data_IF_834146211764
#
_entry.id   IF_834146211764
#
_cell.length_a   1.000
_cell.length_b   1.000
_cell.length_c   1.000
_cell.angle_alpha   90.00
_cell.angle_beta   90.00
_cell.angle_gamma   90.00
#
_symmetry.space_group_name_H-M   'P 1'
#
loop_
_entity.id
_entity.type
_entity.pdbx_description
1 polymer ?
#
# COMPACT_ATOMS: atom_id res chain seq x y z
N UNK A 1 -62.27 23.42 64.75
CA UNK A 1 -61.82 22.96 63.74
C UNK A 1 -60.97 23.29 63.27
N UNK A 2 -59.32 22.61 63.69
CA UNK A 2 -58.00 23.39 63.20
C UNK A 2 -57.59 22.61 61.88
N UNK A 3 -57.45 23.36 60.83
CA UNK A 3 -56.87 23.00 59.64
C UNK A 3 -55.33 22.98 59.53
N UNK A 4 -54.84 21.74 59.83
CA UNK A 4 -52.83 21.88 59.53
C UNK A 4 -52.31 22.21 58.36
N UNK A 5 -51.97 23.15 57.96
CA UNK A 5 -51.10 23.10 56.61
C UNK A 5 -49.87 22.44 56.62
N UNK A 6 -50.02 21.33 55.88
CA UNK A 6 -48.59 20.75 55.53
C UNK A 6 -48.13 21.32 54.28
N UNK A 7 -46.94 22.01 54.48
CA UNK A 7 -46.02 22.67 53.67
C UNK A 7 -45.18 21.22 52.88
N UNK A 8 -45.12 21.09 51.83
CA UNK A 8 -44.20 20.30 50.85
C UNK A 8 -42.61 21.05 50.57
N UNK A 9 -41.61 20.34 50.75
CA UNK A 9 -40.97 21.15 50.64
C UNK A 9 -40.61 21.12 48.76
N UNK A 10 -40.42 21.85 48.04
CA UNK A 10 -40.01 21.16 46.69
C UNK A 10 -38.29 21.63 46.51
N UNK A 11 -37.91 20.07 46.31
CA UNK A 11 -36.28 20.06 46.42
C UNK A 11 -36.15 20.53 44.87
N UNK A 12 -35.76 21.46 44.50
CA UNK A 12 -34.78 21.64 42.85
C UNK A 12 -33.57 20.87 42.79
N UNK A 13 -33.54 20.18 42.30
CA UNK A 13 -32.31 19.27 41.83
C UNK A 13 -31.78 19.98 40.58
N UNK A 14 -30.65 20.42 41.23
CA UNK A 14 -29.79 21.39 39.91
C UNK A 14 -28.81 20.28 39.41
N UNK A 15 -29.24 19.61 38.46
CA UNK A 15 -28.83 19.25 37.39
C UNK A 15 -27.41 19.67 36.94
N UNK A 16 -26.49 19.53 37.44
CA UNK A 16 -25.09 20.04 36.79
C UNK A 16 -24.68 19.40 35.41
N UNK A 17 -25.28 19.70 34.74
CA UNK A 17 -24.61 19.75 33.06
C UNK A 17 -22.91 20.32 33.15
N UNK A 18 -22.23 19.56 33.21
CA UNK A 18 -21.08 19.20 32.94
C UNK A 18 -21.01 19.78 31.35
N UNK A 19 -20.07 20.56 30.93
CA UNK A 19 -20.22 20.46 29.40
C UNK A 19 -19.06 19.81 28.82
N UNK A 20 -19.67 18.61 28.14
CA UNK A 20 -18.74 17.88 27.68
C UNK A 20 -17.49 18.42 26.98
N UNK A 21 -16.68 19.34 27.35
CA UNK A 21 -15.33 19.33 26.62
C UNK A 21 -15.02 18.43 25.55
N UNK A 22 -15.25 18.60 24.38
CA UNK A 22 -14.54 17.35 23.84
C UNK A 22 -13.43 17.91 23.55
N UNK A 23 -12.47 17.17 24.29
CA UNK A 23 -11.18 16.91 24.15
C UNK A 23 -11.07 16.96 22.80
N UNK A 24 -10.61 17.78 21.88
CA UNK A 24 -9.79 17.64 20.34
C UNK A 24 -8.65 16.93 20.46
N UNK A 25 -8.56 15.56 20.58
CA UNK A 25 -7.73 14.66 20.72
C UNK A 25 -6.65 15.01 19.52
N UNK A 26 -5.71 14.95 20.07
CA UNK A 26 -4.55 14.74 19.46
C UNK A 26 -4.12 13.62 18.33
N UNK A 27 -3.88 14.06 17.40
CA UNK A 27 -3.17 12.78 16.59
C UNK A 27 -1.78 12.13 17.02
N UNK A 28 -2.11 11.15 16.98
CA UNK A 28 -0.70 10.46 17.29
C UNK A 28 -0.32 9.59 16.59
N UNK A 29 0.43 9.20 15.90
CA UNK A 29 1.73 8.56 14.90
C UNK A 29 2.51 7.89 15.64
N UNK A 30 2.56 6.68 15.27
CA UNK A 30 4.28 5.69 15.17
C UNK A 30 4.58 4.87 14.31
N UNK A 31 5.51 4.71 14.35
CA UNK A 31 6.13 4.21 13.22
C UNK A 31 7.76 3.10 13.70
N UNK A 32 7.68 2.22 12.64
CA UNK A 32 8.95 0.97 12.87
C UNK A 32 8.61 0.08 11.89
N UNK A 33 10.28 -0.39 11.40
CA UNK A 33 10.62 -1.66 10.47
C UNK A 33 11.47 -2.69 11.24
N UNK A 34 11.26 -3.72 10.46
CA UNK A 34 11.68 -5.02 10.83
C UNK A 34 12.55 -5.54 9.33
N UNK A 35 13.76 -6.46 9.43
CA UNK A 35 14.11 -6.93 8.66
C UNK A 35 13.46 -8.17 7.81
N UNK A 36 13.28 -8.11 6.76
CA UNK A 36 12.51 -9.39 6.39
C UNK A 36 13.74 -10.20 5.67
N UNK A 37 14.73 -9.97 5.33
CA UNK A 37 16.01 -10.90 4.17
C UNK A 37 15.82 -11.89 4.91
N UNK A 38 16.26 -12.56 3.91
CA UNK A 38 15.54 -14.50 4.50
C UNK A 38 17.62 -14.77 4.97
N UNK A 39 18.14 -15.49 5.71
CA UNK A 39 19.26 -16.05 6.24
C UNK A 39 19.44 -17.50 6.52
N UNK A 40 19.32 -18.63 6.06
CA UNK A 40 20.56 -17.91 4.38
C UNK A 40 19.23 -17.09 3.29
N UNK A 41 20.13 -17.03 2.13
CA UNK A 41 19.52 -16.13 1.34
C UNK A 41 18.66 -17.76 0.47
N UNK A 42 17.19 -16.98 -0.19
CA UNK A 42 16.05 -17.70 -0.55
C UNK A 42 16.06 -17.11 -2.00
N UNK A 43 15.97 -18.32 -2.94
CA UNK A 43 15.51 -17.96 -4.61
C UNK A 43 14.50 -16.79 -4.49
N UNK A 44 15.13 -15.84 -5.55
CA UNK A 44 14.16 -14.93 -5.51
C UNK A 44 12.55 -14.83 -6.83
N UNK A 45 11.51 -14.59 -6.41
CA UNK A 45 10.73 -14.49 -7.52
C UNK A 45 10.14 -13.24 -8.49
N UNK A 46 10.18 -12.93 -9.58
CA UNK A 46 9.37 -11.62 -10.05
C UNK A 46 8.23 -11.89 -10.73
N UNK A 47 7.56 -13.28 -10.87
CA UNK A 47 6.46 -13.34 -11.23
C UNK A 47 6.14 -14.78 -11.05
N UNK A 48 4.95 -15.31 -12.07
CA UNK A 48 4.58 -16.79 -12.49
C UNK A 48 6.07 -17.47 -13.16
N UNK A 49 6.43 -18.52 -12.36
CA UNK A 49 7.48 -19.89 -12.71
C UNK A 49 8.29 -19.86 -11.49
N UNK A 50 8.81 -20.92 -11.81
CA UNK A 50 10.30 -21.45 -10.76
C UNK A 50 11.28 -20.19 -10.12
N UNK A 51 11.41 -19.79 -9.34
CA UNK A 51 12.76 -18.79 -8.57
C UNK A 51 13.82 -18.87 -9.10
N UNK A 52 14.48 -18.32 -9.25
CA UNK A 52 15.93 -17.83 -9.65
C UNK A 52 16.55 -18.28 -8.60
N UNK A 53 18.08 -18.76 -8.41
CA UNK A 53 19.22 -19.01 -7.37
C UNK A 53 19.63 -17.66 -6.96
N UNK A 54 19.64 -17.05 -5.76
CA UNK A 54 20.33 -15.76 -5.25
C UNK A 54 22.62 -16.07 -5.61
N UNK A 55 22.96 -14.71 -5.81
CA UNK A 55 24.36 -14.88 -5.61
C UNK A 55 24.28 -13.47 -4.96
N UNK A 56 23.41 -13.02 -4.88
CA UNK A 56 24.37 -11.63 -4.08
C UNK A 56 22.94 -10.89 -3.17
N UNK A 57 23.17 -10.04 -2.32
CA UNK A 57 22.08 -9.46 -1.73
C UNK A 57 22.49 -7.78 -1.71
N UNK A 58 21.54 -6.37 -2.55
CA UNK A 58 21.89 -5.38 -2.43
C UNK A 58 20.48 -4.61 -1.59
N UNK A 59 20.95 -4.82 -0.20
CA UNK A 59 20.20 -4.43 0.90
C UNK A 59 18.96 -5.41 1.42
N UNK A 60 18.85 -4.95 2.43
CA UNK A 60 17.70 -5.32 2.98
C UNK A 60 16.52 -5.50 2.97
N UNK A 61 15.54 -6.38 2.53
CA UNK A 61 14.26 -6.69 2.50
C UNK A 61 13.37 -5.96 3.89
N UNK A 62 12.41 -5.36 4.22
CA UNK A 62 11.90 -4.49 5.18
C UNK A 62 10.21 -4.77 4.88
N UNK A 63 9.93 -5.07 6.53
CA UNK A 63 8.50 -4.51 6.56
C UNK A 63 8.50 -2.87 7.40
N UNK A 64 7.79 -1.99 6.69
CA UNK A 64 7.45 -0.77 7.38
C UNK A 64 6.42 -0.31 7.55
N UNK A 65 5.89 -0.37 8.80
CA UNK A 65 4.74 -0.05 9.53
C UNK A 65 4.75 1.31 10.18
N UNK A 66 3.49 2.39 9.51
CA UNK A 66 2.84 3.30 10.02
C UNK A 66 1.57 3.29 10.44
N UNK A 67 1.30 3.67 11.89
CA UNK A 67 0.32 3.32 12.71
C UNK A 67 -0.30 4.91 13.43
N UNK A 68 -1.54 5.55 12.86
CA UNK A 68 -2.36 6.82 12.84
C UNK A 68 -3.39 6.17 14.17
N UNK A 69 -3.47 7.28 14.85
CA UNK A 69 -4.50 7.30 15.79
C UNK A 69 -5.16 8.85 16.43
N UNK A 70 -6.83 8.70 16.26
CA UNK A 70 -7.39 9.63 16.58
C UNK A 70 -8.37 9.45 16.87
N UNK A 71 -8.86 9.97 18.57
CA UNK A 71 -9.90 9.44 18.78
C UNK A 71 -9.83 7.79 18.93
N UNK A 72 -11.23 7.45 18.78
CA UNK A 72 -11.33 5.78 18.59
C UNK A 72 -10.74 5.32 17.34
N UNK A 73 -11.09 6.26 16.44
CA UNK A 73 -10.36 5.62 14.93
C UNK A 73 -8.48 5.51 14.88
N UNK A 74 -8.31 4.55 15.08
CA UNK A 74 -6.95 3.98 14.95
C UNK A 74 -6.97 2.72 13.67
N UNK A 75 -5.91 3.07 12.80
CA UNK A 75 -5.42 2.21 11.85
C UNK A 75 -3.75 2.07 11.59
N UNK A 76 -2.87 1.04 10.53
CA UNK A 76 -2.10 0.93 10.43
C UNK A 76 -1.84 1.32 8.43
N UNK A 77 -0.97 0.89 8.07
CA UNK A 77 -0.45 0.67 6.98
C UNK A 77 1.02 0.61 6.80
N UNK A 78 0.96 -0.42 6.23
CA UNK A 78 2.01 -1.47 6.24
C UNK A 78 2.43 -1.86 4.86
N UNK A 79 3.98 -1.68 4.82
CA UNK A 79 4.31 -1.96 3.44
C UNK A 79 6.09 -3.19 3.91
N UNK A 80 5.38 -3.80 2.84
CA UNK A 80 6.34 -5.00 2.72
C UNK A 80 7.13 -5.03 1.52
N UNK A 81 8.31 -5.50 1.33
CA UNK A 81 8.93 -6.14 0.35
C UNK A 81 8.96 -7.01 -0.36
N UNK A 82 8.23 -7.06 -1.13
CA UNK A 82 7.45 -8.60 -1.87
C UNK A 82 7.28 -8.30 -2.68
N UNK A 83 6.98 -9.16 -4.00
CA UNK A 83 6.31 -8.73 -5.15
C UNK A 83 4.71 -8.91 -4.98
N UNK A 84 4.01 -9.52 -4.02
CA UNK A 84 2.61 -9.43 -3.59
C UNK A 84 2.48 -9.27 -2.16
N UNK A 85 1.74 -9.45 -1.61
CA UNK A 85 1.48 -10.34 -0.27
C UNK A 85 -0.12 -10.37 0.19
N UNK A 86 -0.39 -11.88 0.10
CA UNK A 86 -1.53 -12.49 -0.14
C UNK A 86 -2.44 -11.99 1.08
N UNK A 87 -3.74 -11.97 0.91
CA UNK A 87 -4.67 -11.81 2.08
C UNK A 87 -4.84 -12.88 3.05
N UNK A 88 -4.01 -14.42 2.39
CA UNK A 88 -3.84 -15.52 3.72
C UNK A 88 -2.87 -15.07 4.79
N UNK A 89 -1.50 -14.29 4.24
CA UNK A 89 -0.54 -14.22 5.25
C UNK A 89 -1.24 -12.64 5.67
N UNK A 90 -1.78 -12.18 5.35
CA UNK A 90 -2.07 -10.76 5.88
C UNK A 90 -3.13 -10.81 6.98
N UNK A 91 -3.85 -11.79 6.62
CA UNK A 91 -4.81 -12.23 7.53
C UNK A 91 -4.11 -12.70 8.88
N UNK A 92 -3.10 -13.80 8.85
CA UNK A 92 -2.34 -13.98 9.81
C UNK A 92 -1.47 -13.37 10.44
N UNK A 93 -1.07 -12.20 9.91
CA UNK A 93 -0.16 -11.14 10.43
C UNK A 93 -1.25 -10.38 11.38
N UNK A 94 -2.68 -10.03 11.09
CA UNK A 94 -3.45 -9.04 11.18
C UNK A 94 -4.14 -9.76 12.77
N UNK A 95 -3.77 -11.13 12.70
CA UNK A 95 -4.64 -12.08 14.35
C UNK A 95 -3.39 -11.96 14.99
N UNK A 96 -1.96 -11.39 14.72
CA UNK A 96 -1.04 -11.31 15.95
C UNK A 96 -1.06 -9.78 16.03
N UNK A 97 -1.42 -8.83 15.56
CA UNK A 97 -1.54 -7.74 16.20
C UNK A 97 -2.70 -6.99 16.80
N UNK A 98 -2.16 -6.28 17.93
CA UNK A 98 -3.31 -5.86 19.26
C UNK A 98 -3.42 -5.01 18.95
N UNK A 99 -4.94 -3.85 19.55
CA UNK A 99 -5.11 -2.78 19.25
C UNK A 99 -5.82 -1.59 18.68
N UNK A 100 -5.84 -2.49 17.12
CA UNK A 100 -6.02 -2.23 15.98
C UNK A 100 -7.23 -3.63 15.76
N UNK A 101 -8.59 -2.82 14.98
CA UNK A 101 -9.56 -3.83 14.26
C UNK A 101 -8.56 -4.63 12.83
N UNK A 102 -8.77 -6.01 13.33
CA UNK A 102 -8.31 -6.34 11.38
C UNK A 102 -8.64 -6.08 10.49
N UNK A 103 -9.70 -5.02 9.90
CA UNK A 103 -9.99 -4.37 8.86
C UNK A 103 -9.65 -3.22 8.61
N UNK A 104 -9.00 -2.48 10.01
CA UNK A 104 -8.03 -1.21 10.02
C UNK A 104 -6.58 -1.38 9.90
N UNK A 105 -6.02 -2.71 9.41
CA UNK A 105 -4.64 -2.64 8.94
C UNK A 105 -4.63 -3.22 7.37
N UNK A 106 -3.94 -2.13 6.96
CA UNK A 106 -3.69 -2.28 5.37
C UNK A 106 -2.08 -2.64 5.29
N UNK A 107 -2.13 -3.64 4.12
CA UNK A 107 -0.84 -4.33 4.06
C UNK A 107 -0.97 -4.28 2.80
N UNK A 108 0.27 -3.69 2.04
CA UNK A 108 0.65 -3.87 0.88
C UNK A 108 1.77 -3.82 0.73
N UNK A 109 2.04 -5.03 -0.68
CA UNK A 109 3.53 -4.95 -1.65
C UNK A 109 3.79 -3.84 -2.14
N UNK A 110 5.63 -3.54 -1.85
CA UNK A 110 6.64 -2.46 -2.91
C UNK A 110 6.24 -3.20 -4.05
N UNK A 111 5.75 -4.85 -4.51
CA UNK A 111 6.30 -4.98 -5.81
C UNK A 111 7.83 -5.31 -6.33
N UNK A 112 8.36 -5.43 -5.30
CA UNK A 112 9.80 -5.74 -6.02
C UNK A 112 10.03 -7.08 -6.36
N UNK A 113 10.68 -7.15 -7.92
CA UNK A 113 10.46 -8.20 -8.41
C UNK A 113 12.38 -9.02 -8.10
N UNK A 114 12.84 -8.73 -6.81
CA UNK A 114 13.54 -9.67 -6.17
C UNK A 114 13.43 -9.69 -5.10
N UNK A 115 12.71 -10.49 -4.18
CA UNK A 115 12.39 -11.31 -3.02
C UNK A 115 11.69 -12.42 -3.44
N UNK A 116 11.80 -13.61 -2.45
CA UNK A 116 11.58 -14.49 -1.98
C UNK A 116 10.04 -14.85 -2.63
N UNK A 117 9.50 -15.90 -2.98
CA UNK A 117 7.81 -15.80 -3.23
C UNK A 117 7.43 -16.38 -2.85
N UNK A 118 6.19 -15.11 -2.39
CA UNK A 118 5.39 -14.81 -1.17
C UNK A 118 3.77 -15.86 -1.64
N UNK A 119 4.04 -16.46 -3.26
CA UNK A 119 2.45 -16.72 -3.53
C UNK A 119 2.41 -17.96 -3.59
N UNK A 120 3.50 -18.75 -3.13
CA UNK A 120 3.81 -20.02 -3.61
C UNK A 120 3.18 -20.84 -5.03
N UNK A 121 3.62 -20.15 -5.93
CA UNK A 121 3.14 -20.29 -7.04
C UNK A 121 3.81 -21.77 -7.65
N UNK A 122 2.69 -22.49 -8.29
CA UNK A 122 2.85 -23.89 -8.85
C UNK A 122 3.83 -23.32 -10.22
N UNK A 123 4.33 -24.71 -10.64
CA UNK A 123 5.05 -24.76 -11.68
C UNK A 123 4.08 -25.96 -13.00
N UNK A 124 3.90 -26.10 -13.86
CA UNK A 124 3.09 -26.86 -14.85
C UNK A 124 2.76 -28.07 -14.21
N UNK A 125 3.52 -28.89 -13.05
CA UNK A 125 3.94 -30.13 -12.61
C UNK A 125 2.70 -29.78 -11.04
N UNK A 126 2.57 -28.44 -10.67
CA UNK A 126 2.06 -28.34 -9.55
C UNK A 126 2.85 -27.93 -8.32
N UNK A 127 3.94 -28.49 -8.49
CA UNK A 127 5.10 -28.17 -7.33
C UNK A 127 5.30 -26.92 -6.99
N UNK A 128 5.35 -26.19 -5.89
CA UNK A 128 5.45 -25.08 -5.44
C UNK A 128 6.78 -24.79 -4.87
N UNK A 129 7.41 -23.80 -4.90
CA UNK A 129 8.80 -23.30 -4.18
C UNK A 129 9.26 -22.40 -2.76
N UNK A 130 7.62 -21.65 -2.69
CA UNK A 130 7.75 -20.76 -1.72
C UNK A 130 8.08 -21.23 0.02
N UNK A 131 9.21 -21.31 0.40
CA UNK A 131 9.57 -21.53 1.63
C UNK A 131 8.79 -21.35 3.11
N UNK A 132 7.59 -21.46 3.70
CA UNK A 132 6.73 -21.35 3.99
C UNK A 132 7.10 -21.18 5.42
N UNK A 133 8.59 -21.93 6.25
CA UNK A 133 8.71 -21.59 7.11
C UNK A 133 9.76 -20.31 7.38
N UNK A 134 9.82 -19.57 6.08
CA UNK A 134 10.13 -17.89 6.65
C UNK A 134 9.25 -17.31 6.19
N UNK A 135 8.20 -18.10 5.69
CA UNK A 135 7.00 -16.62 5.11
C UNK A 135 6.36 -16.90 6.60
N UNK A 136 6.01 -17.50 7.16
CA UNK A 136 5.74 -17.61 8.51
C UNK A 136 6.63 -16.94 9.69
N UNK A 137 7.80 -16.66 9.71
CA UNK A 137 8.59 -16.05 10.22
C UNK A 137 8.33 -14.44 9.47
N UNK A 138 8.24 -14.43 8.98
CA UNK A 138 7.65 -12.99 8.16
C UNK A 138 6.35 -12.13 8.56
N UNK A 139 5.37 -13.29 8.41
CA UNK A 139 3.74 -13.13 8.79
C UNK A 139 3.91 -12.00 11.01
N UNK A 140 5.58 -13.47 11.70
CA UNK A 140 5.33 -12.64 12.56
C UNK A 140 6.25 -11.22 12.64
N UNK A 141 7.02 -11.01 11.97
CA UNK A 141 7.71 -9.60 11.64
C UNK A 141 6.89 -8.72 11.37
N UNK A 142 5.62 -8.81 10.66
CA UNK A 142 4.56 -7.32 10.06
C UNK A 142 4.25 -7.49 11.41
N UNK A 143 3.74 -8.18 12.18
CA UNK A 143 2.84 -7.92 13.18
C UNK A 143 3.75 -7.59 14.64
N UNK A 144 4.81 -8.01 14.58
CA UNK A 144 6.10 -7.35 15.69
C UNK A 144 6.26 -5.41 15.17
N UNK A 145 6.11 -5.38 13.65
CA UNK A 145 6.55 -3.93 13.39
C UNK A 145 5.27 -3.28 13.39
N UNK A 146 4.24 -3.82 13.17
CA UNK A 146 2.83 -3.09 13.71
C UNK A 146 2.33 -2.68 15.73
N UNK A 147 2.96 -3.66 15.72
CA UNK A 147 2.43 -3.51 17.78
C UNK A 147 4.01 -3.16 18.57
N UNK A 148 4.82 -2.86 17.71
CA UNK A 148 6.07 -1.51 17.97
C UNK A 148 5.61 -0.07 17.68
N UNK A 149 4.83 0.00 16.40
CA UNK A 149 4.55 1.45 15.97
C UNK A 149 3.54 2.12 16.69
N UNK A 150 2.45 0.84 17.18
CA UNK A 150 1.24 1.14 18.40
C UNK A 150 2.28 1.40 19.49
N UNK A 151 3.10 0.84 20.11
CA UNK A 151 3.90 1.03 21.40
C UNK A 151 4.66 2.54 21.03
N UNK A 152 5.28 3.25 20.24
CA UNK A 152 6.05 4.41 19.45
C UNK A 152 5.19 5.55 19.16
N UNK A 153 3.70 5.09 19.48
CA UNK A 153 2.91 6.39 18.75
C UNK A 153 3.16 7.72 19.79
N UNK A 154 3.38 8.60 19.13
CA UNK A 154 3.38 10.32 19.63
C UNK A 154 2.52 11.19 19.14
N UNK A 155 2.38 12.57 20.08
CA UNK A 155 1.43 13.49 19.24
C UNK A 155 2.32 14.21 17.83
N UNK A 156 1.56 14.08 16.76
CA UNK A 156 2.27 14.60 15.79
C UNK A 156 1.63 15.80 14.94
N UNK A 157 1.95 16.09 14.10
CA UNK A 157 1.37 17.06 13.01
C UNK A 157 1.18 16.35 11.75
N UNK A 158 0.46 16.41 10.20
CA UNK A 158 0.94 16.13 9.14
C UNK A 158 1.08 17.00 8.41
N UNK A 159 2.14 17.05 7.48
CA UNK A 159 2.10 17.70 5.80
C UNK A 159 1.46 16.62 5.23
N UNK A 160 0.66 17.32 3.98
CA UNK A 160 0.17 16.16 3.41
C UNK A 160 0.05 17.11 1.74
N UNK A 161 0.55 16.38 0.51
CA UNK A 161 0.91 16.56 -0.89
C UNK A 161 1.21 16.19 -2.12
N UNK A 162 0.48 16.10 -3.26
CA UNK A 162 0.82 15.82 -4.33
C UNK A 162 1.15 16.43 -5.09
N UNK A 163 1.96 16.02 -6.31
CA UNK A 163 2.14 16.97 -7.45
C UNK A 163 2.82 15.73 -8.47
N UNK A 164 2.94 16.35 -9.78
CA UNK A 164 4.12 15.10 -10.79
C UNK A 164 5.29 15.30 -10.34
N UNK A 165 6.02 13.96 -10.35
CA UNK A 165 7.63 14.03 -10.22
C UNK A 165 7.99 13.95 -11.46
N UNK A 166 9.16 14.59 -11.25
CA UNK A 166 9.57 15.18 -12.55
C UNK A 166 11.00 14.25 -13.11
N UNK A 167 11.38 13.63 -13.63
CA UNK A 167 12.80 12.76 -14.49
C UNK A 167 12.67 11.70 -15.07
N UNK A 168 13.56 11.32 -15.20
CA UNK A 168 13.17 9.84 -15.77
C UNK A 168 13.00 8.76 -14.85
N UNK A 169 11.74 8.64 -14.28
CA UNK A 169 11.91 7.78 -13.01
C UNK A 169 10.80 6.17 -13.48
N UNK A 170 9.72 6.84 -14.31
CA UNK A 170 8.83 5.45 -15.01
C UNK A 170 8.28 5.41 -16.42
N UNK A 171 7.64 4.64 -16.90
CA UNK A 171 7.09 4.70 -18.40
C UNK A 171 5.94 3.70 -18.39
N UNK A 172 4.97 3.74 -19.31
CA UNK A 172 4.35 2.46 -19.43
C UNK A 172 5.16 1.53 -20.87
N UNK A 173 5.38 0.56 -20.22
CA UNK A 173 6.01 -0.13 -21.39
C UNK A 173 5.45 -0.52 -23.02
N UNK A 174 3.49 -0.44 -22.97
CA UNK A 174 2.92 -0.58 -23.85
C UNK A 174 2.86 1.20 -24.46
N UNK A 175 2.54 1.96 -23.82
CA UNK A 175 2.15 3.13 -23.84
C UNK A 175 3.04 3.98 -23.31
N UNK A 176 4.20 4.51 -23.53
CA UNK A 176 4.96 5.27 -23.02
C UNK A 176 4.29 6.22 -21.95
N UNK A 177 3.53 7.18 -22.45
CA UNK A 177 3.09 8.14 -21.59
C UNK A 177 1.98 7.68 -21.00
N UNK A 178 1.32 6.88 -20.60
CA UNK A 178 -0.06 6.16 -20.02
C UNK A 178 0.01 6.08 -18.90
N UNK A 179 0.69 6.54 -17.58
CA UNK A 179 0.86 6.43 -16.33
C UNK A 179 0.43 7.93 -15.54
N UNK A 180 0.42 7.39 -14.08
CA UNK A 180 -0.03 8.41 -13.10
C UNK A 180 1.29 9.00 -12.77
N UNK A 181 2.15 9.91 -13.47
CA UNK A 181 2.85 10.81 -12.63
C UNK A 181 2.90 11.30 -11.38
N UNK A 182 2.14 11.47 -10.92
CA UNK A 182 1.56 12.37 -9.59
C UNK A 182 2.00 11.11 -8.74
N UNK A 183 2.86 11.43 -7.41
CA UNK A 183 3.62 11.34 -6.18
C UNK A 183 2.98 11.81 -5.06
N UNK A 184 2.44 11.10 -4.52
CA UNK A 184 1.70 11.56 -3.07
C UNK A 184 2.58 11.20 -2.10
N UNK A 185 2.42 12.27 -1.31
CA UNK A 185 3.75 12.48 -0.16
C UNK A 185 2.81 12.55 0.88
N UNK A 186 3.08 11.65 2.50
CA UNK A 186 2.05 11.97 3.71
C UNK A 186 3.14 11.69 4.62
N UNK A 187 3.38 13.30 5.97
CA UNK A 187 4.72 13.31 6.44
C UNK A 187 4.38 13.81 7.69
N UNK A 188 4.58 12.41 8.61
CA UNK A 188 4.04 12.88 10.07
C UNK A 188 5.28 13.60 11.09
N UNK A 189 5.13 14.64 11.44
CA UNK A 189 6.06 15.68 12.27
C UNK A 189 5.65 15.36 13.81
N UNK A 190 6.96 15.34 14.54
CA UNK A 190 6.08 15.15 16.24
C UNK A 190 6.05 16.81 16.34
N UNK A 191 5.28 16.76 17.38
CA UNK A 191 4.69 17.77 18.06
C UNK A 191 5.48 18.17 19.35
N UNK A 192 6.28 16.61 20.20
CA UNK A 192 6.74 17.16 21.40
C UNK A 192 7.75 16.03 21.58
N UNK A 193 8.93 16.26 22.81
CA UNK A 193 9.34 15.84 23.12
C UNK A 193 11.29 16.67 22.25
N UNK A 194 12.19 15.85 22.36
CA UNK A 194 13.37 16.08 22.01
C UNK A 194 13.59 16.35 19.96
N UNK A 195 12.41 15.54 19.47
CA UNK A 195 12.38 15.40 17.85
C UNK A 195 11.36 16.27 18.01
N UNK A 196 10.75 17.38 18.04
CA UNK A 196 9.65 18.23 17.67
C UNK A 196 10.36 19.33 16.65
N UNK A 197 9.28 18.91 15.73
CA UNK A 197 9.51 19.32 14.03
C UNK A 197 10.09 18.41 13.24
N UNK A 198 10.58 17.46 14.02
CA UNK A 198 11.23 16.42 13.14
C UNK A 198 10.12 15.62 12.76
N UNK A 199 10.81 14.97 11.22
CA UNK A 199 9.67 13.55 11.02
C UNK A 199 9.75 12.43 11.53
N UNK A 200 8.88 11.58 12.03
CA UNK A 200 8.60 10.43 12.15
C UNK A 200 8.94 9.28 11.37
N UNK A 201 7.64 9.14 10.48
CA UNK A 201 7.67 9.08 9.24
C UNK A 201 6.44 9.72 8.00
N UNK A 202 7.97 9.14 6.56
CA UNK A 202 6.99 9.85 5.24
C UNK A 202 6.85 8.46 4.49
N UNK A 203 5.60 8.71 4.06
CA UNK A 203 5.08 7.83 3.20
C UNK A 203 4.86 8.13 1.64
N UNK A 204 5.72 7.54 0.65
CA UNK A 204 5.49 8.01 -0.62
C UNK A 204 4.41 6.90 -1.28
N UNK A 205 3.54 7.70 -1.60
CA UNK A 205 2.59 6.31 -3.31
C UNK A 205 3.08 7.24 -4.02
N UNK A 206 3.50 5.94 -5.53
CA UNK A 206 3.48 6.30 -6.76
C UNK A 206 3.40 5.48 -7.61
N UNK A 207 3.15 5.23 -8.92
CA UNK A 207 3.25 4.25 -9.97
C UNK A 207 4.12 3.86 -10.58
N UNK A 208 4.81 2.73 -10.08
CA UNK A 208 6.61 2.13 -10.61
C UNK A 208 6.49 0.91 -9.95
N UNK A 209 6.70 -0.05 -10.83
CA UNK A 209 7.63 -1.61 -10.97
C UNK A 209 8.79 -1.37 -10.12
N UNK A 210 9.21 -2.08 -8.71
CA UNK A 210 10.52 -1.90 -8.55
C UNK A 210 11.22 -3.42 -9.00
N UNK A 211 11.25 -3.10 -10.23
CA UNK A 211 11.96 -3.89 -11.14
C UNK A 211 13.16 -3.97 -11.73
N UNK A 212 13.76 -2.80 -11.55
CA UNK A 212 15.30 -2.37 -12.17
C UNK A 212 16.26 -3.25 -11.81
N UNK A 213 16.48 -4.13 -11.33
CA UNK A 213 17.73 -5.71 -11.44
C UNK A 213 16.86 -6.56 -11.39
N UNK A 214 15.17 -6.42 -11.36
CA UNK A 214 14.36 -7.92 -12.25
C UNK A 214 14.78 -9.13 -11.37
N UNK A 215 14.48 -10.02 -11.59
CA UNK A 215 14.57 -11.28 -10.95
C UNK A 215 15.64 -12.55 -11.73
N UNK A 216 16.36 -11.82 -12.83
CA UNK A 216 17.40 -13.13 -13.55
C UNK A 216 18.52 -12.56 -12.82
N UNK A 217 18.71 -11.71 -12.60
CA UNK A 217 20.11 -11.40 -12.15
C UNK A 217 21.19 -12.21 -11.21
N UNK A 218 19.78 -12.79 -10.37
CA UNK A 218 20.66 -13.63 -8.80
C UNK A 218 20.42 -12.39 -8.07
N UNK A 219 19.94 -11.39 -7.58
CA UNK A 219 20.16 -10.07 -6.62
C UNK A 219 19.16 -10.29 -5.63
N UNK A 220 19.41 -10.18 -4.55
CA UNK A 220 18.33 -10.25 -3.52
C UNK A 220 18.15 -8.87 -3.32
N UNK A 221 17.12 -7.76 -3.42
CA UNK A 221 17.14 -6.58 -3.07
C UNK A 221 15.77 -5.83 -3.15
N UNK A 222 15.27 -4.45 -1.90
CA UNK A 222 13.82 -4.14 -2.54
C UNK A 222 13.93 -3.18 -3.43
N UNK A 223 15.17 -2.87 -4.40
CA UNK A 223 15.13 -2.49 -5.85
C UNK A 223 15.08 -0.97 -5.57
N UNK A 224 14.39 -0.40 -6.49
CA UNK A 224 14.58 1.46 -6.02
C UNK A 224 13.86 1.60 -4.87
N UNK A 225 13.27 1.02 -3.93
CA UNK A 225 12.72 1.26 -2.86
C UNK A 225 13.58 1.54 -1.85
N UNK A 226 15.02 0.96 -2.11
CA UNK A 226 16.15 0.50 -1.02
C UNK A 226 16.79 1.91 -1.17
N UNK A 227 17.20 2.64 -1.62
CA UNK A 227 17.95 3.82 -1.86
C UNK A 227 16.53 4.85 -1.64
N UNK A 228 15.25 5.28 -2.19
CA UNK A 228 14.27 5.94 -1.70
C UNK A 228 14.72 5.70 -0.59
N UNK A 229 14.26 4.81 0.26
CA UNK A 229 14.34 4.79 1.84
C UNK A 229 15.76 5.88 2.63
N UNK A 230 16.77 5.23 2.40
CA UNK A 230 17.71 5.50 2.44
C UNK A 230 18.01 7.03 2.08
N UNK A 231 17.91 7.68 1.46
CA UNK A 231 17.22 8.82 1.05
C UNK A 231 16.82 10.19 1.44
N UNK A 232 15.78 9.72 2.24
CA UNK A 232 14.86 9.89 2.91
C UNK A 232 14.82 10.45 4.26
N UNK A 233 15.30 9.01 4.16
CA UNK A 233 15.86 8.24 5.88
C UNK A 233 16.95 9.19 6.46
N UNK A 234 18.00 9.37 5.46
CA UNK A 234 19.66 10.23 5.71
C UNK A 234 19.01 11.79 5.92
N UNK A 235 17.86 12.19 4.91
CA UNK A 235 18.01 13.89 4.95
C UNK A 235 16.74 14.13 5.83
N UNK A 236 15.90 13.28 5.95
CA UNK A 236 14.84 13.51 6.91
C UNK A 236 15.22 13.18 8.47
N UNK A 237 15.20 12.38 8.55
CA UNK A 237 15.89 11.51 10.32
C UNK A 237 14.89 10.94 10.88
N UNK A 238 13.72 10.54 9.67
CA UNK A 238 12.34 9.99 10.39
C UNK A 238 12.44 8.65 8.98
N UNK A 239 11.65 7.37 9.47
CA UNK A 239 11.95 6.23 8.52
C UNK A 239 11.12 6.57 7.33
N UNK A 240 11.33 6.27 6.28
CA UNK A 240 10.37 5.94 4.89
C UNK A 240 9.64 4.76 4.98
N UNK A 241 8.33 5.21 4.08
CA UNK A 241 7.81 3.97 3.43
C UNK A 241 7.22 4.25 2.56
N UNK A 242 6.68 3.15 1.29
CA UNK A 242 6.72 3.09 0.21
C UNK A 242 5.52 2.42 0.11
N UNK A 243 4.01 3.15 -0.49
CA UNK A 243 3.29 2.39 -1.32
C UNK A 243 3.19 2.63 -3.13
N UNK A 244 2.60 1.40 -3.75
CA UNK A 244 3.04 1.79 -4.61
C UNK A 244 1.39 2.16 -5.48
N UNK A 245 1.35 2.91 -6.74
CA UNK A 245 0.08 2.98 -7.36
C UNK A 245 -0.86 2.04 -8.32
N UNK A 246 -1.25 2.45 -9.60
CA UNK A 246 -1.91 1.64 -10.25
C UNK A 246 -0.51 1.70 -11.67
N UNK A 247 -0.10 0.25 -11.32
CA UNK A 247 1.04 -0.37 -12.15
C UNK A 247 0.82 -0.55 -12.93
N UNK A 248 -0.30 -1.74 -13.39
CA UNK A 248 -1.11 -2.57 -13.94
C UNK A 248 -0.64 -1.86 -15.55
N UNK A 249 -0.41 -3.36 -16.45
CA UNK A 249 -0.06 -2.75 -17.95
C UNK A 249 1.13 -2.12 -18.34
N UNK A 250 2.03 -2.59 -17.26
CA UNK A 250 4.10 -2.62 -17.00
C UNK A 250 4.20 -0.73 -17.36
N UNK A 251 3.38 -0.42 -15.77
CA UNK A 251 4.19 0.70 -15.68
C UNK A 251 5.66 0.55 -14.33
N UNK A 252 6.48 0.86 -15.42
CA UNK A 252 8.31 0.21 -14.62
C UNK A 252 8.77 1.17 -14.80
N UNK A 253 10.42 0.95 -13.75
CA UNK A 253 10.95 1.84 -13.81
C UNK A 253 11.54 2.33 -15.30
N UNK A 254 11.97 3.50 -15.27
CA UNK A 254 12.26 3.90 -16.71
C UNK A 254 13.90 4.08 -17.00
N UNK A 255 14.58 2.79 -17.14
CA UNK A 255 15.61 2.74 -17.24
C UNK A 255 16.10 2.60 -18.91
N UNK A 256 15.71 3.16 -19.64
CA UNK A 256 15.75 3.29 -21.22
C UNK A 256 17.02 3.77 -21.33
N UNK A 257 18.02 3.65 -21.97
CA UNK A 257 19.63 4.30 -22.34
C UNK A 257 18.98 5.26 -23.70
N UNK A 258 18.16 4.90 -24.40
CA UNK A 258 17.88 5.47 -25.88
C UNK A 258 16.10 5.75 -26.20
N UNK A 259 15.67 6.37 -26.65
CA UNK A 259 14.72 6.56 -27.24
C UNK A 259 14.45 6.15 -28.19
N UNK A 260 14.37 4.77 -28.58
CA UNK A 260 14.65 3.63 -29.65
C UNK A 260 13.19 4.01 -30.77
N UNK A 261 13.50 3.54 -31.75
CA UNK A 261 12.41 3.95 -33.20
C UNK A 261 11.32 2.38 -32.44
N UNK A 262 10.38 3.06 -32.58
CA UNK A 262 9.14 1.75 -32.65
C UNK A 262 9.28 0.27 -33.03
N UNK A 263 9.46 -0.61 -32.39
CA UNK A 263 9.97 -1.84 -32.92
C UNK A 263 11.04 -2.31 -32.90
N UNK A 264 12.37 -1.55 -32.53
CA UNK A 264 13.97 -1.90 -32.00
C UNK A 264 13.75 -2.07 -30.92
N UNK A 265 14.60 -3.42 -30.19
CA UNK A 265 14.18 -3.16 -28.95
C UNK A 265 14.99 -2.50 -27.74
N UNK A 266 14.51 -1.83 -26.92
CA UNK A 266 15.06 -0.67 -26.38
C UNK A 266 16.34 -1.37 -25.64
N UNK A 267 17.71 -0.79 -25.59
CA UNK A 267 18.56 -1.15 -24.48
C UNK A 267 18.39 -0.22 -23.62
N UNK A 268 18.66 -1.45 -22.12
CA UNK A 268 18.14 -1.01 -20.96
C UNK A 268 19.04 -1.39 -20.11
N UNK A 269 19.44 -0.04 -18.87
CA UNK A 269 20.38 -0.50 -18.06
C UNK A 269 19.68 -1.00 -16.32
N UNK A 270 19.84 -2.08 -16.47
CA UNK A 270 19.22 -2.85 -15.18
C UNK A 270 20.25 -3.04 -14.27
N UNK A 271 21.36 -2.02 -14.14
CA UNK A 271 22.60 -2.26 -13.14
C UNK A 271 21.94 -1.51 -11.68
N UNK A 272 22.92 -2.20 -10.73
CA UNK A 272 22.51 -1.45 -9.37
C UNK A 272 22.50 0.01 -9.50
N UNK A 273 23.46 0.62 -9.83
CA UNK A 273 23.95 2.50 -10.43
C UNK A 273 22.62 2.96 -10.98
N UNK A 274 21.81 2.58 -11.96
CA UNK A 274 20.83 2.75 -12.09
C UNK A 274 19.47 2.58 -11.48
N UNK A 275 19.38 1.62 -10.32
CA UNK A 275 18.71 0.86 -9.56
C UNK A 275 18.36 2.79 -8.31
N UNK A 276 19.74 2.55 -7.74
CA UNK A 276 20.11 4.02 -6.76
C UNK A 276 19.67 5.33 -7.28
N UNK A 277 19.87 5.61 -9.03
CA UNK A 277 19.69 6.80 -9.47
C UNK A 277 18.02 6.78 -9.52
N UNK A 278 17.51 5.83 -10.00
CA UNK A 278 15.75 5.96 -10.08
C UNK A 278 14.94 5.78 -8.53
N UNK A 279 15.53 5.39 -7.52
CA UNK A 279 15.36 5.28 -6.11
C UNK A 279 15.59 6.91 -5.68
N UNK A 280 16.58 7.21 -5.72
CA UNK A 280 17.21 8.28 -5.21
C UNK A 280 17.06 9.42 -5.56
N UNK A 281 15.88 9.83 -6.90
CA UNK A 281 15.45 10.74 -8.12
C UNK A 281 13.82 10.74 -7.54
N UNK A 282 13.14 9.72 -7.21
CA UNK A 282 12.04 9.33 -6.72
C UNK A 282 11.77 10.03 -5.03
N UNK A 283 13.01 9.45 -4.52
CA UNK A 283 13.38 10.41 -3.04
C UNK A 283 13.14 11.92 -3.55
N UNK A 284 14.22 12.36 -3.82
CA UNK A 284 14.24 13.83 -4.22
C UNK A 284 12.88 14.44 -4.55
N UNK A 285 12.40 13.84 -5.35
CA UNK A 285 11.53 14.91 -5.92
C UNK A 285 9.91 14.49 -5.16
N UNK A 286 9.92 13.38 -3.92
CA UNK A 286 8.94 13.66 -2.85
C UNK A 286 9.49 14.39 -1.59
N UNK A 287 10.53 14.67 -1.64
CA UNK A 287 11.02 15.91 -0.44
C UNK A 287 10.70 17.23 -1.01
N UNK A 288 10.75 17.39 -2.30
CA UNK A 288 10.36 18.60 -2.67
C UNK A 288 8.69 18.84 -2.72
N UNK A 289 7.85 18.17 -3.29
CA UNK A 289 7.01 18.02 -3.25
C UNK A 289 6.03 18.16 -1.88
N UNK A 290 6.89 17.53 -1.04
CA UNK A 290 6.41 17.69 0.61
C UNK A 290 7.02 19.00 1.65
N UNK A 291 7.98 19.25 0.88
CA UNK A 291 8.87 20.34 1.31
C UNK A 291 7.65 21.83 1.75
N UNK A 292 7.04 22.57 1.10
CA UNK A 292 6.10 23.45 0.93
C UNK A 292 4.36 23.00 1.17
N UNK A 293 4.17 21.73 1.64
CA UNK A 293 2.93 21.59 2.49
C UNK A 293 2.54 22.39 3.83
N UNK A 294 1.44 22.81 3.94
CA UNK A 294 1.25 23.39 5.08
C UNK A 294 1.52 22.30 5.77
N UNK A 295 1.50 22.62 7.58
CA UNK A 295 1.26 21.66 8.43
C UNK A 295 0.17 21.92 9.07
N UNK A 296 -0.29 20.90 8.87
CA UNK A 296 -1.97 19.31 9.79
C UNK A 296 -1.91 19.49 10.97
N UNK A 297 -2.15 20.68 11.77
CA UNK A 297 -1.98 20.54 13.17
C UNK A 297 -3.21 18.76 13.87
N UNK A 298 -4.12 19.24 13.28
CA UNK A 298 -5.39 18.04 13.87
C UNK A 298 -5.86 17.83 12.46
N UNK A 299 -5.80 17.00 11.34
CA UNK A 299 -6.55 16.58 10.45
C UNK A 299 -7.58 15.95 11.18
N UNK A 300 -9.12 15.55 10.18
CA UNK A 300 -9.92 14.75 10.36
C UNK A 300 -9.58 13.34 9.43
N UNK A 301 -9.61 12.50 10.63
CA UNK A 301 -9.21 11.13 10.11
C UNK A 301 -10.39 10.36 10.09
N UNK A 302 -11.05 9.38 9.00
CA UNK A 302 -12.01 8.53 8.94
C UNK A 302 -11.43 6.79 7.79
N UNK A 303 -11.92 6.35 8.25
CA UNK A 303 -11.51 4.96 8.01
C UNK A 303 -12.79 3.95 7.73
N UNK A 304 -12.82 3.59 6.11
CA UNK A 304 -13.98 2.13 6.06
C UNK A 304 -13.39 1.20 5.47
N UNK A 305 -14.18 0.07 5.69
CA UNK A 305 -13.96 -1.30 4.89
C UNK A 305 -15.02 -1.96 4.37
N UNK A 306 -14.88 -2.74 3.67
CA UNK A 306 -15.74 -4.11 3.15
C UNK A 306 -15.23 -5.17 2.21
N UNK A 307 -16.11 -6.28 2.29
CA UNK A 307 -15.20 -7.02 1.78
C UNK A 307 -15.56 -6.70 0.41
N UNK A 308 -14.48 -7.59 -0.56
CA UNK A 308 -14.68 -7.37 -2.09
C UNK A 308 -14.60 -8.32 -2.81
N UNK A 309 -15.18 -9.14 -3.54
CA UNK A 309 -15.53 -10.33 -4.08
C UNK A 309 -15.52 -10.53 -5.33
N UNK A 310 -14.31 -11.56 -5.98
CA UNK A 310 -14.23 -11.47 -7.61
C UNK A 310 -14.75 -13.13 -8.25
N UNK A 311 -15.24 -13.51 -8.87
CA UNK A 311 -15.02 -14.52 -10.04
C UNK A 311 -13.78 -14.53 -10.28
N UNK A 312 -13.70 -16.30 -10.76
CA UNK A 312 -11.92 -16.27 -11.10
C UNK A 312 -12.26 -17.07 -12.17
N UNK A 313 -12.14 -16.48 -13.48
CA UNK A 313 -12.72 -16.66 -14.79
C UNK A 313 -11.49 -17.53 -15.73
N UNK A 314 -10.52 -16.82 -15.43
CA UNK A 314 -9.04 -17.05 -15.63
C UNK A 314 -8.93 -18.41 -15.22
N UNK A 315 -8.04 -19.49 -16.49
CA UNK A 315 -8.03 -20.67 -16.03
C UNK A 315 -6.31 -20.85 -15.48
N UNK A 316 -5.28 -19.81 -15.61
CA UNK A 316 -4.38 -19.77 -15.18
C UNK A 316 -4.35 -19.77 -13.78
N UNK A 317 -5.17 -18.58 -13.34
CA UNK A 317 -5.38 -17.88 -11.86
C UNK A 317 -6.12 -19.16 -11.19
N UNK A 318 -7.38 -19.41 -11.61
CA UNK A 318 -7.79 -20.45 -10.75
C UNK A 318 -6.48 -21.84 -10.26
N UNK A 319 -5.60 -22.14 -11.64
CA UNK A 319 -4.84 -23.37 -10.97
C UNK A 319 -3.48 -22.50 -10.18
N UNK A 320 -3.11 -21.33 -10.33
CA UNK A 320 -2.54 -20.80 -9.58
C UNK A 320 -3.10 -20.65 -7.86
N UNK A 321 -4.25 -20.37 -7.71
CA UNK A 321 -4.94 -20.62 -6.38
C UNK A 321 -5.15 -22.04 -5.63
N UNK A 322 -5.78 -22.60 -6.98
CA UNK A 322 -6.08 -24.25 -5.97
C UNK A 322 -4.68 -24.67 -6.12
N UNK A 323 -3.81 -24.63 -6.71
CA UNK A 323 -2.36 -25.11 -6.30
C UNK A 323 -1.20 -24.58 -5.57
N UNK A 324 -1.41 -22.98 -5.31
CA UNK A 324 -0.73 -22.45 -4.36
C UNK A 324 -0.47 -23.84 -3.00
N UNK A 325 0.76 -23.17 -2.25
CA UNK A 325 1.17 -23.81 -1.13
C UNK A 325 0.47 -23.09 0.12
N UNK A 326 -0.18 -21.83 -0.33
CA UNK A 326 -1.13 -20.87 0.72
C UNK A 326 -2.27 -21.53 1.07
N UNK A 327 -2.15 -21.90 0.22
CA UNK A 327 -4.46 -22.82 0.59
C UNK A 327 -5.34 -21.56 0.71
N UNK A 328 -5.89 -20.98 -0.80
CA UNK A 328 -6.26 -19.74 -0.26
C UNK A 328 -8.29 -20.39 0.49
N UNK A 329 -8.14 -20.26 1.53
CA UNK A 329 -9.80 -20.44 2.20
C UNK A 329 -10.49 -19.54 1.68
N UNK A 330 -10.16 -18.26 1.37
CA UNK A 330 -11.00 -17.39 0.26
C UNK A 330 -11.75 -17.37 -0.86
N UNK A 331 -11.07 -18.60 -1.38
CA UNK A 331 -11.24 -19.52 -2.81
C UNK A 331 -12.66 -20.36 -2.47
N UNK A 332 -13.79 -20.42 -2.86
CA UNK A 332 -14.90 -20.97 -2.98
C UNK A 332 -15.63 -20.77 -3.79
N UNK A 333 -16.51 -21.38 -4.85
CA UNK A 333 -17.68 -21.51 -5.85
C UNK A 333 -16.89 -20.17 -7.19
N UNK A 334 -15.73 -20.77 -7.65
CA UNK A 334 -14.75 -19.78 -8.39
C UNK A 334 -14.91 -18.51 -7.92
N UNK A 335 -14.62 -17.90 -6.49
CA UNK A 335 -14.63 -16.47 -6.19
C UNK A 335 -13.60 -16.52 -5.28
N UNK A 336 -13.15 -15.66 -4.87
CA UNK A 336 -12.23 -14.79 -4.39
C UNK A 336 -12.54 -13.99 -3.74
N UNK A 337 -12.61 -13.93 -2.11
CA UNK A 337 -12.71 -12.29 -1.04
C UNK A 337 -11.76 -12.16 -0.61
N UNK A 338 -11.76 -10.78 -0.35
CA UNK A 338 -10.65 -9.93 -0.25
C UNK A 338 -11.10 -8.47 0.53
N UNK A 339 -10.20 -7.71 0.80
CA UNK A 339 -10.47 -6.46 1.61
C UNK A 339 -10.58 -4.91 0.84
N UNK A 340 -11.18 -4.21 0.81
CA UNK A 340 -11.04 -3.07 -0.18
C UNK A 340 -11.48 -1.96 1.57
N UNK A 341 -10.50 -0.69 1.47
CA UNK A 341 -11.00 0.23 2.29
C UNK A 341 -10.60 1.63 1.58
N UNK A 342 -10.95 2.43 2.45
CA UNK A 342 -11.10 3.85 2.36
C UNK A 342 -10.69 4.23 3.60
N UNK A 343 -9.85 5.26 3.06
CA UNK A 343 -9.38 6.36 4.27
C UNK A 343 -9.09 8.00 4.05
N UNK A 344 -9.74 8.88 5.22
CA UNK A 344 -9.40 9.90 4.80
C UNK A 344 -8.55 10.61 5.78
N UNK A 345 -7.26 10.97 5.38
CA UNK A 345 -6.42 12.04 6.29
C UNK A 345 -6.50 13.31 5.85
N UNK A 346 -7.19 14.49 6.28
CA UNK A 346 -7.05 15.41 6.25
C UNK A 346 -7.79 16.10 5.09
N UNK A 347 -7.00 16.17 3.83
CA UNK A 347 -7.17 16.62 2.32
C UNK A 347 -7.01 15.08 1.73
N UNK A 348 -6.23 14.39 2.06
CA UNK A 348 -6.38 12.79 1.30
C UNK A 348 -7.13 12.04 1.69
N UNK A 349 -7.33 11.37 0.48
CA UNK A 349 -8.64 10.54 0.51
C UNK A 349 -7.58 8.98 -0.40
N UNK A 350 -7.58 8.36 0.11
CA UNK A 350 -6.72 6.53 -0.08
C UNK A 350 -8.15 5.99 -0.19
N UNK A 351 -7.56 5.41 -1.30
CA UNK A 351 -8.19 3.60 -1.93
C UNK A 351 -7.18 2.75 -1.94
N UNK A 352 -7.76 1.28 -1.11
CA UNK A 352 -6.75 0.68 -1.73
C UNK A 352 -7.44 -0.52 -2.64
N UNK A 353 -6.58 -1.06 -3.39
CA UNK A 353 -6.47 -2.47 -4.95
C UNK A 353 -5.73 -3.42 -4.61
N UNK A 354 -6.55 -4.51 -4.41
CA UNK A 354 -5.92 -5.91 -4.32
C UNK A 354 -5.38 -6.43 -5.45
N UNK A 355 -4.70 -5.73 -6.29
CA UNK A 355 -3.63 -6.25 -7.45
C UNK A 355 -3.05 -5.13 -8.32
N UNK A 356 -2.75 -5.59 -9.52
CA UNK A 356 -2.08 -4.37 -10.36
C UNK A 356 -2.93 -3.16 -10.92
N UNK A 357 -3.87 -2.31 -11.10
CA UNK A 357 -4.89 -1.37 -11.50
C UNK A 357 -4.04 -1.10 -12.53
N UNK A 358 -4.61 -0.81 -14.24
CA UNK A 358 -4.18 -0.20 -15.22
C UNK A 358 -4.24 0.84 -14.85
N UNK A 359 -3.55 1.78 -15.49
CA UNK A 359 -3.49 3.20 -15.34
C UNK A 359 -5.05 4.10 -16.12
N UNK A 360 -5.80 3.63 -16.63
CA UNK A 360 -6.89 4.06 -16.90
C UNK A 360 -8.46 3.74 -15.67
N UNK A 361 -7.69 2.64 -15.39
CA UNK A 361 -8.97 2.23 -14.15
C UNK A 361 -7.92 3.18 -12.78
N UNK A 362 -7.02 3.54 -12.47
CA UNK A 362 -6.69 4.33 -11.80
C UNK A 362 -7.52 5.59 -11.86
N UNK A 363 -6.93 6.40 -12.90
CA UNK A 363 -7.68 7.34 -13.12
C UNK A 363 -8.90 7.73 -13.57
N UNK A 364 -9.50 6.77 -13.72
CA UNK A 364 -11.01 6.62 -13.57
C UNK A 364 -11.56 7.26 -12.14
N UNK A 365 -10.97 5.76 -11.24
CA UNK A 365 -11.05 5.79 -9.82
C UNK A 365 -10.80 7.00 -9.08
N UNK A 366 -9.67 7.86 -9.36
CA UNK A 366 -9.05 9.02 -8.73
C UNK A 366 -9.59 9.98 -9.28
N UNK A 367 -10.10 10.23 -10.53
CA UNK A 367 -11.18 11.80 -10.88
C UNK A 367 -12.33 11.64 -10.06
N UNK A 368 -13.09 10.37 -9.40
CA UNK A 368 -14.29 10.31 -9.01
C UNK A 368 -14.17 10.30 -7.20
N UNK A 369 -13.19 10.36 -7.19
CA UNK A 369 -12.84 10.13 -5.45
C UNK A 369 -13.40 11.79 -4.89
N UNK A 370 -13.56 11.99 -3.46
CA UNK A 370 -14.12 12.87 -3.03
C UNK A 370 -13.20 13.98 -2.38
N UNK A 371 -12.21 13.98 -2.70
CA UNK A 371 -10.95 15.10 -2.28
C UNK A 371 -10.08 15.33 -3.37
N UNK A 372 -9.25 16.70 -3.36
CA UNK A 372 -8.13 17.07 -4.13
C UNK A 372 -7.04 16.25 -4.10
N UNK A 373 -7.03 15.59 -2.86
CA UNK A 373 -5.81 14.36 -3.02
C UNK A 373 -5.73 13.26 -2.92
N UNK A 374 -6.39 12.76 -4.41
CA UNK A 374 -6.55 10.92 -4.28
C UNK A 374 -5.19 10.50 -4.56
N UNK A 375 -5.12 9.10 -2.88
CA UNK A 375 -4.27 8.34 -3.47
C UNK A 375 -4.51 6.76 -3.64
N UNK A 376 -4.00 6.10 -4.49
CA UNK A 376 -4.36 4.54 -4.77
C UNK A 376 -3.04 3.62 -3.79
N UNK A 377 -3.40 2.58 -3.49
CA UNK A 377 -2.73 1.92 -3.21
C UNK A 377 -2.77 0.77 -3.25
N UNK A 378 -1.86 0.32 -4.67
CA UNK A 378 -2.02 -0.72 -5.40
C UNK A 378 -1.10 -1.64 -4.45
N UNK A 379 -1.84 -3.11 -4.77
CA UNK A 379 -1.52 -4.37 -4.04
C UNK A 379 -1.54 -4.24 -2.72
N UNK A 380 -2.77 -4.07 -2.60
CA UNK A 380 -2.85 -3.74 -1.09
C UNK A 380 -4.02 -4.39 -0.74
N UNK A 381 -3.97 -5.28 0.46
CA UNK A 381 -4.13 -6.24 1.17
C UNK A 381 -4.91 -7.49 0.22
N UNK A 382 -4.62 -7.74 -0.67
CA UNK A 382 -4.21 -8.83 -1.81
C UNK A 382 -3.47 -8.35 -3.00
N UNK A 383 -2.73 -9.41 -3.52
CA UNK A 383 -1.99 -9.26 -4.90
C UNK A 383 -2.71 -10.23 -6.00
N UNK A 384 -3.56 -10.09 -6.46
CA UNK A 384 -4.15 -10.91 -7.68
C UNK A 384 -4.12 -10.85 -9.11
N UNK A 385 -3.09 -9.58 -9.40
CA UNK A 385 -2.25 -9.53 -10.48
C UNK A 385 -3.30 -8.74 -11.35
N UNK A 386 -3.09 -8.10 -12.46
CA UNK A 386 -3.93 -7.06 -13.53
C UNK A 386 -5.16 -6.73 -13.15
N UNK A 387 -5.82 -5.72 -13.27
CA UNK A 387 -7.40 -5.28 -13.29
C UNK A 387 -7.35 -4.34 -14.27
N UNK A 388 -7.63 -4.65 -15.27
CA UNK A 388 -7.89 -3.88 -16.80
C UNK A 388 -9.10 -3.91 -17.05
N UNK A 389 -9.75 -2.85 -17.87
CA UNK A 389 -11.05 -2.43 -18.38
C UNK A 389 -11.53 -3.67 -19.23
N UNK A 390 -12.78 -3.86 -18.72
CA UNK A 390 -13.52 -4.61 -19.90
C UNK A 390 -12.92 -4.35 -21.24
N UNK A 391 -13.20 -3.23 -21.71
CA UNK A 391 -12.86 -2.74 -22.88
C UNK A 391 -11.58 -3.50 -23.55
N UNK A 392 -10.70 -3.68 -22.44
CA UNK A 392 -9.27 -3.97 -22.95
C UNK A 392 -9.06 -5.63 -22.79
N UNK A 393 -9.99 -6.35 -22.08
CA UNK A 393 -9.85 -7.35 -21.63
C UNK A 393 -9.97 -8.32 -23.59
N UNK A 394 -9.13 -9.08 -23.65
CA UNK A 394 -9.12 -9.55 -25.02
C UNK A 394 -8.71 -8.96 -25.86
N UNK A 395 -8.62 -8.06 -26.22
CA UNK A 395 -9.29 -6.82 -27.18
C UNK A 395 -7.40 -6.68 -28.10
N UNK A 396 -6.49 -7.19 -27.71
CA UNK A 396 -5.12 -6.97 -28.13
C UNK A 396 -4.26 -8.16 -27.31
N UNK A 397 -3.39 -8.74 -28.73
CA UNK A 397 -2.74 -9.60 -28.31
C UNK A 397 -1.66 -9.19 -27.90
N UNK A 398 -1.16 -7.85 -27.93
CA UNK A 398 -0.55 -7.20 -26.77
C UNK A 398 -0.45 -7.44 -25.58
N UNK A 399 -1.70 -7.48 -25.38
CA UNK A 399 -2.34 -7.79 -23.62
C UNK A 399 -2.60 -9.14 -23.41
N UNK A 400 -2.41 -9.75 -23.95
CA UNK A 400 -2.54 -11.30 -23.75
C UNK A 400 -1.94 -12.22 -22.37
N UNK A 401 -0.62 -11.06 -22.03
CA UNK A 401 -0.09 -11.74 -20.91
C UNK A 401 -0.91 -11.04 -19.67
N UNK A 402 -1.36 -10.18 -19.84
CA UNK A 402 -2.15 -9.29 -18.44
C UNK A 402 -3.04 -9.70 -18.52
N UNK A 403 -3.92 -9.76 -20.00
CA UNK A 403 -5.74 -10.54 -19.56
C UNK A 403 -5.38 -12.24 -19.35
N UNK A 404 -4.30 -12.82 -19.29
CA UNK A 404 -4.44 -13.99 -18.72
C UNK A 404 -4.21 -14.38 -17.10
N UNK A 405 -3.25 -13.09 -16.78
CA UNK A 405 -2.62 -13.00 -15.34
C UNK A 405 -3.86 -12.12 -14.32
N UNK A 406 -4.75 -11.76 -14.90
CA UNK A 406 -6.89 -10.86 -14.57
C UNK A 406 -6.96 -12.37 -13.83
N UNK A 407 -7.86 -11.92 -12.61
CA UNK A 407 -9.28 -12.67 -12.29
C UNK A 407 -10.03 -13.13 -13.87
N UNK A 408 -10.45 -11.93 -14.37
CA UNK A 408 -12.13 -12.02 -15.36
C UNK A 408 -12.04 -10.85 -15.51
N UNK A 409 -12.67 -10.66 -16.74
CA UNK A 409 -13.17 -9.52 -17.84
C UNK A 409 -13.83 -9.02 -16.51
N UNK A 410 -14.41 -8.79 -15.55
CA UNK A 410 -15.25 -7.52 -15.22
C UNK A 410 -14.32 -7.34 -13.44
N UNK A 411 -13.25 -7.59 -13.59
CA UNK A 411 -12.50 -7.46 -12.31
C UNK A 411 -12.13 -5.86 -11.60
N UNK A 412 -11.78 -5.19 -13.22
CA UNK A 412 -11.48 -3.71 -12.77
C UNK A 412 -12.98 -2.93 -12.93
N UNK A 413 -13.98 -3.71 -13.14
CA UNK A 413 -15.27 -2.99 -13.29
C UNK A 413 -15.78 -3.06 -11.97
N UNK A 414 -15.95 -4.28 -11.31
CA UNK A 414 -16.31 -4.87 -9.96
C UNK A 414 -15.48 -3.92 -9.05
N UNK A 415 -14.40 -3.65 -9.71
CA UNK A 415 -13.58 -2.68 -8.25
C UNK A 415 -14.04 -1.32 -8.46
N UNK A 416 -14.34 -0.60 -9.74
CA UNK A 416 -14.31 0.43 -9.44
C UNK A 416 -16.15 0.75 -9.28
N UNK A 417 -16.72 -0.13 -9.31
CA UNK A 417 -18.17 -0.12 -8.53
C UNK A 417 -17.85 -0.24 -7.49
N UNK A 418 -17.12 -0.82 -6.64
CA UNK A 418 -17.27 -1.22 -5.46
C UNK A 418 -16.62 -0.26 -4.41
N UNK A 419 -15.57 0.79 -5.16
CA UNK A 419 -14.65 1.32 -4.48
C UNK A 419 -15.04 2.63 -4.78
N UNK A 420 -15.82 3.17 -5.96
CA UNK A 420 -16.58 4.22 -6.09
C UNK A 420 -18.46 4.25 -5.02
N UNK A 421 -18.61 3.35 -4.70
CA UNK A 421 -19.38 2.81 -3.98
C UNK A 421 -19.20 3.90 -2.25
N UNK A 422 -17.90 2.78 -2.42
CA UNK A 422 -17.24 3.06 -0.63
C UNK A 422 -17.09 4.68 -0.35
N UNK A 423 -16.81 5.12 -1.43
CA UNK A 423 -16.23 6.85 -2.06
C UNK A 423 -17.73 7.69 -1.89
N UNK A 424 -19.01 7.64 -2.49
CA UNK A 424 -20.04 8.29 -2.36
C UNK A 424 -20.75 7.79 -0.46
N UNK A 425 -20.68 6.39 0.29
CA UNK A 425 -20.88 6.24 1.34
C UNK A 425 -20.25 6.83 2.49
N UNK A 426 -19.05 7.37 2.47
CA UNK A 426 -17.94 8.16 2.94
C UNK A 426 -17.86 9.40 3.01
N UNK A 427 -17.76 10.15 4.22
CA UNK A 427 -17.55 11.71 4.10
C UNK A 427 -16.05 12.19 2.98
N UNK A 428 -16.43 13.17 2.66
CA UNK A 428 -15.37 13.67 1.50
C UNK A 428 -13.97 14.04 2.94
N UNK A 429 -12.87 14.31 1.83
CA UNK A 429 -11.86 14.62 2.59
C UNK A 429 -11.28 16.15 2.61
N UNK A 430 -11.57 16.30 4.00
CA UNK A 430 -11.15 18.02 3.64
C UNK A 430 -10.05 18.87 4.72
N UNK A 431 -9.40 19.53 4.33
CA UNK A 431 -8.14 19.94 5.14
C UNK A 431 -8.60 20.52 6.66
N UNK A 432 -9.49 20.48 7.10
CA UNK A 432 -9.98 21.06 8.74
C UNK A 432 -10.36 19.37 9.38
#
# INVERSE_FOLDING_TARGET
MKISKYSIPVFIIWLLVLPLTAFNQSIMVGAAKRILTPNPLLPISGGIGTPNPVKENKGDLFVRAMVIEKGETIFAIVSVDFLGWTSILGNRSRALIKGIPPENILIGATHTHSAPDPYGFPDMNGKTFADIKYLDGCVQQIADAVNEAIANKQPASLKIAMDEAVGKIAYNYYAPALYDPRCGVIQALATTGLRMGQPIVTLVNYAVHPEVLGNKQGILSPDLCGPLYSKIEKETGGMALFMNGAIGGMVTADTRLEYGKEGQGQKEDNSWEECIRIGELLAGESLRIIQKAPVLDNPAVFIASRPLTFPVESDIMRYIIQKSSMKYESFSDNKVTTQLNLINIGPAQILTVPGEAMPNVGYYVKRNMNTTMPFLFGLTNDAFGYMLAKVDYQSFKRYEYVTRTSLGEMTAEIYMEQALKLVKESPAATAK
#
